data_IF_251886637857
#
_entry.id   IF_251886637857
#
_cell.length_a   1.000
_cell.length_b   1.000
_cell.length_c   1.000
_cell.angle_alpha   90.00
_cell.angle_beta   90.00
_cell.angle_gamma   90.00
#
_symmetry.space_group_name_H-M   'P 1'
#
loop_
_entity.id
_entity.type
_entity.pdbx_description
1 polymer ?
#
# COMPACT_ATOMS: atom_id res chain seq x y z
N UNK A 1 18.02 30.60 -3.84
CA UNK A 1 18.02 29.59 -3.58
C UNK A 1 16.15 29.07 -3.35
N UNK A 2 15.73 28.51 -4.38
CA UNK A 2 14.43 27.91 -4.50
C UNK A 2 14.25 26.83 -3.64
N UNK A 3 13.70 27.59 -2.07
CA UNK A 3 13.10 26.33 -1.28
C UNK A 3 12.37 25.14 -1.71
N UNK A 4 12.64 24.00 -1.32
CA UNK A 4 11.76 22.99 -1.67
C UNK A 4 10.32 23.11 -1.34
N UNK A 5 9.52 22.74 -2.43
CA UNK A 5 7.95 22.67 -2.10
C UNK A 5 7.46 22.13 -0.63
N UNK A 6 6.82 22.89 0.12
CA UNK A 6 6.69 22.01 1.79
C UNK A 6 5.33 21.56 0.81
N UNK A 7 5.34 20.11 1.40
CA UNK A 7 4.55 19.25 1.07
C UNK A 7 3.58 18.56 2.05
N UNK A 8 1.94 18.48 1.68
CA UNK A 8 1.27 17.45 3.11
C UNK A 8 1.19 16.47 3.11
N UNK A 9 1.80 15.33 4.44
CA UNK A 9 2.21 14.33 4.34
C UNK A 9 0.52 13.62 4.82
N UNK A 10 0.40 12.71 4.39
CA UNK A 10 -0.25 11.58 4.64
C UNK A 10 -0.02 10.00 5.27
N UNK A 11 -0.77 9.52 4.91
CA UNK A 11 -0.58 7.77 5.13
C UNK A 11 0.88 7.27 4.49
N UNK A 12 1.52 6.32 5.07
CA UNK A 12 2.96 5.62 4.13
C UNK A 12 2.21 4.37 3.65
N UNK A 13 2.51 4.42 2.36
CA UNK A 13 2.27 3.18 1.64
C UNK A 13 3.03 1.91 1.30
N UNK A 14 2.57 0.81 1.45
CA UNK A 14 3.16 -0.29 0.89
C UNK A 14 2.59 -1.20 0.01
N UNK A 15 3.35 -1.32 -1.12
CA UNK A 15 3.31 -2.30 -2.30
C UNK A 15 4.01 -3.06 -2.05
N UNK A 16 3.55 -4.42 -1.80
CA UNK A 16 3.73 -5.61 -1.59
C UNK A 16 3.76 -6.85 -2.72
N UNK A 17 4.73 -6.95 -3.73
CA UNK A 17 4.43 -7.87 -4.53
C UNK A 17 5.22 -9.42 -4.45
N UNK A 18 3.95 -10.24 -4.49
CA UNK A 18 5.05 -11.88 -4.48
C UNK A 18 4.25 -12.71 -5.23
N UNK A 19 5.41 -13.48 -5.68
CA UNK A 19 4.93 -14.30 -6.71
C UNK A 19 4.81 -15.71 -5.50
N UNK A 20 3.97 -16.90 -5.88
CA UNK A 20 3.70 -18.01 -5.66
C UNK A 20 4.40 -18.79 -5.90
N UNK A 21 5.48 -20.02 -5.18
CA UNK A 21 5.87 -20.92 -5.41
C UNK A 21 5.04 -22.14 -5.18
N UNK A 22 4.12 -22.06 -6.95
CA UNK A 22 3.11 -23.07 -7.57
C UNK A 22 3.69 -24.30 -7.76
N UNK A 23 4.44 -24.57 -7.36
CA UNK A 23 5.14 -25.79 -7.77
C UNK A 23 4.86 -26.26 -6.52
N UNK A 24 5.64 -26.12 -4.93
CA UNK A 24 5.35 -26.35 -3.91
C UNK A 24 3.94 -26.53 -3.28
N UNK A 25 3.40 -25.58 -3.92
CA UNK A 25 2.00 -24.88 -3.53
C UNK A 25 1.06 -25.94 -3.46
N UNK A 26 1.19 -26.64 -5.03
CA UNK A 26 0.70 -27.69 -5.38
C UNK A 26 0.82 -29.59 -4.77
N UNK A 27 1.62 -29.06 -4.18
CA UNK A 27 2.38 -30.54 -3.84
C UNK A 27 1.71 -30.97 -2.12
N UNK A 28 1.16 -29.02 -1.25
CA UNK A 28 0.78 -29.29 -0.08
C UNK A 28 -0.09 -30.20 0.11
N UNK A 29 -0.46 -30.57 0.96
CA UNK A 29 -2.04 -31.42 1.70
C UNK A 29 -2.96 -30.74 1.45
N UNK A 30 -4.36 -31.33 0.90
CA UNK A 30 -5.18 -30.35 0.43
C UNK A 30 -5.85 -29.50 2.03
N UNK A 31 -5.94 -30.10 3.40
CA UNK A 31 -6.17 -29.83 4.76
C UNK A 31 -5.24 -28.73 4.89
N UNK A 32 -3.98 -28.80 4.68
CA UNK A 32 -3.03 -27.74 4.94
C UNK A 32 -3.50 -26.53 4.02
N UNK A 33 -3.36 -26.74 3.02
CA UNK A 33 -3.52 -25.66 1.92
C UNK A 33 -5.12 -24.56 2.32
N UNK A 34 -6.04 -25.21 2.42
CA UNK A 34 -7.15 -24.58 3.17
C UNK A 34 -6.96 -24.05 4.65
N UNK A 35 -5.97 -24.97 5.48
CA UNK A 35 -5.49 -24.27 6.72
C UNK A 35 -4.92 -22.55 6.40
N UNK A 36 -4.07 -23.08 5.46
CA UNK A 36 -2.85 -21.71 5.12
C UNK A 36 -3.93 -20.37 4.62
N UNK A 37 -4.79 -21.20 3.67
CA UNK A 37 -5.41 -19.52 3.07
C UNK A 37 -6.59 -19.42 3.91
N UNK A 38 -7.19 -20.20 4.89
CA UNK A 38 -8.25 -19.67 6.21
C UNK A 38 -7.53 -18.63 6.83
N UNK A 39 -6.41 -18.91 7.20
CA UNK A 39 -5.12 -17.93 7.60
C UNK A 39 -5.03 -16.45 7.11
N UNK A 40 -4.73 -16.69 6.02
CA UNK A 40 -4.78 -15.53 5.36
C UNK A 40 -6.01 -14.57 4.88
N UNK A 41 -6.84 -15.51 4.88
CA UNK A 41 -8.48 -14.73 4.98
C UNK A 41 -8.29 -13.59 6.76
N UNK A 42 -8.38 -14.69 7.24
CA UNK A 42 -8.85 -14.08 8.49
C UNK A 42 -7.16 -12.95 8.65
N UNK A 43 -6.45 -12.63 8.48
CA UNK A 43 -5.42 -11.48 8.16
C UNK A 43 -6.25 -10.44 7.40
N UNK A 44 -6.77 -10.87 6.42
CA UNK A 44 -7.30 -9.61 5.61
C UNK A 44 -8.58 -9.03 6.37
N UNK A 45 -9.20 -9.89 7.08
CA UNK A 45 -10.57 -9.56 7.60
C UNK A 45 -9.87 -8.60 8.80
N UNK A 46 -8.96 -8.71 9.28
CA UNK A 46 -8.19 -8.10 10.39
C UNK A 46 -7.95 -6.77 9.75
N UNK A 47 -7.26 -6.78 8.93
CA UNK A 47 -6.83 -5.38 8.14
C UNK A 47 -8.07 -4.66 7.55
N UNK A 48 -9.25 -4.96 7.57
CA UNK A 48 -10.84 -4.49 7.23
C UNK A 48 -10.83 -3.71 8.69
N UNK A 49 -10.96 -4.07 9.85
CA UNK A 49 -10.77 -3.33 10.89
C UNK A 49 -10.35 -2.17 10.48
N UNK A 50 -9.45 -1.59 10.51
CA UNK A 50 -8.76 -0.39 10.42
C UNK A 50 -9.16 0.49 9.06
N UNK A 51 -9.77 -0.43 8.16
CA UNK A 51 -10.30 0.41 7.09
C UNK A 51 -11.92 0.78 7.63
N UNK A 52 -12.74 0.33 8.04
CA UNK A 52 -13.76 0.40 9.02
C UNK A 52 -13.46 1.61 9.51
N UNK A 53 -12.19 1.92 10.57
CA UNK A 53 -12.02 2.64 11.79
C UNK A 53 -11.68 3.75 11.24
N UNK A 54 -10.85 3.71 10.08
CA UNK A 54 -10.72 4.87 9.24
C UNK A 54 -9.21 5.67 9.65
N UNK A 55 -8.82 4.34 10.31
CA UNK A 55 -6.89 3.83 10.53
C UNK A 55 -5.82 3.92 9.65
N UNK A 56 -6.68 3.36 8.69
CA UNK A 56 -5.64 2.67 7.34
C UNK A 56 -6.47 2.41 6.62
N UNK A 57 -5.99 2.13 5.35
CA UNK A 57 -6.38 1.17 4.03
C UNK A 57 -5.95 -0.10 3.55
N UNK A 58 -6.09 -1.14 3.36
CA UNK A 58 -5.69 -2.08 2.14
C UNK A 58 -6.26 -2.44 0.90
N UNK A 59 -5.47 -2.92 0.28
CA UNK A 59 -6.34 -3.49 -0.84
C UNK A 59 -5.62 -5.35 -1.09
N UNK A 60 -6.20 -6.11 -1.81
CA UNK A 60 -5.45 -7.32 -2.50
C UNK A 60 -6.14 -7.57 -3.95
N UNK A 61 -4.91 -7.53 -4.13
CA UNK A 61 -5.10 -7.63 -6.16
C UNK A 61 -4.57 -9.16 -6.56
N UNK A 62 -4.95 -9.63 -7.57
CA UNK A 62 -4.09 -10.49 -8.25
C UNK A 62 -3.53 -9.58 -9.74
N UNK A 63 -2.31 -10.14 -9.71
CA UNK A 63 -1.33 -9.20 -11.17
C UNK A 63 -1.74 -10.05 -12.17
N UNK A 64 -1.55 -9.13 -13.09
CA UNK A 64 -1.58 -9.76 -14.65
C UNK A 64 -0.56 -9.52 -15.18
N UNK A 65 -0.09 -10.72 -15.80
CA UNK A 65 1.44 -11.20 -15.89
C UNK A 65 2.54 -11.60 -14.79
N UNK A 66 3.40 -11.86 -15.39
CA UNK A 66 4.46 -12.89 -15.22
C UNK A 66 5.42 -12.28 -14.08
N UNK A 67 5.09 -11.42 -13.57
CA UNK A 67 6.34 -10.42 -12.22
C UNK A 67 5.82 -10.75 -11.17
N UNK A 68 4.54 -10.91 -11.05
CA UNK A 68 4.45 -11.10 -9.69
C UNK A 68 2.51 -12.00 -9.89
N UNK A 69 2.21 -12.79 -8.78
CA UNK A 69 1.03 -13.56 -8.96
C UNK A 69 -0.23 -12.60 -8.34
N UNK A 70 0.04 -11.57 -6.95
CA UNK A 70 -0.11 -10.84 -6.15
C UNK A 70 0.19 -9.76 -6.23
N UNK A 71 -0.39 -8.57 -5.27
CA UNK A 71 -0.13 -7.24 -4.50
C UNK A 71 -0.97 -7.36 -3.26
N UNK A 72 -0.24 -7.11 -2.51
CA UNK A 72 -0.82 -6.63 -1.16
C UNK A 72 -0.51 -5.21 -1.01
N UNK A 73 -1.33 -4.35 -0.71
CA UNK A 73 -1.08 -3.04 -0.60
C UNK A 73 -1.83 -2.35 0.83
N UNK A 74 -1.01 -1.69 1.59
CA UNK A 74 -1.50 -1.75 2.71
C UNK A 74 -0.88 0.28 3.38
N UNK A 75 -2.15 0.85 3.74
CA UNK A 75 -1.93 2.37 3.77
C UNK A 75 -1.76 2.44 5.95
N UNK A 76 -1.17 3.06 6.25
CA UNK A 76 -0.62 3.05 7.56
C UNK A 76 -0.57 4.71 8.30
N UNK A 77 -0.84 5.26 9.14
CA UNK A 77 0.02 6.52 9.50
C UNK A 77 1.27 6.33 9.50
N UNK A 78 1.72 5.23 10.13
CA UNK A 78 3.15 5.17 10.51
C UNK A 78 4.18 3.89 10.20
N UNK A 79 5.30 4.33 9.73
CA UNK A 79 6.13 3.02 8.43
C UNK A 79 6.25 1.69 9.90
N UNK A 80 5.87 2.18 11.17
CA UNK A 80 6.27 1.42 12.04
C UNK A 80 4.85 0.35 12.17
N UNK A 81 3.60 0.49 11.78
CA UNK A 81 2.42 -0.13 11.57
C UNK A 81 2.62 -0.80 10.24
N UNK A 82 3.35 -0.33 9.10
CA UNK A 82 3.27 -1.15 7.65
C UNK A 82 4.89 -2.10 8.41
N UNK A 83 5.77 -1.80 8.88
CA UNK A 83 6.37 -3.02 9.03
C UNK A 83 5.88 -3.89 9.77
N UNK A 84 5.25 -3.86 11.13
CA UNK A 84 4.08 -5.00 11.89
C UNK A 84 3.81 -5.47 10.83
N UNK A 85 2.97 -4.96 10.03
CA UNK A 85 2.22 -5.65 9.16
C UNK A 85 3.00 -6.99 8.34
N UNK A 86 3.85 -6.28 7.72
CA UNK A 86 4.71 -7.07 6.87
C UNK A 86 5.20 -8.32 7.90
N UNK A 87 5.59 -7.80 8.80
CA UNK A 87 6.49 -9.36 9.48
C UNK A 87 5.32 -9.92 9.57
N UNK A 88 4.16 -9.21 10.95
CA UNK A 88 2.56 -10.41 10.83
C UNK A 88 2.74 -11.72 9.24
N UNK A 89 2.53 -10.53 8.14
CA UNK A 89 2.27 -11.23 6.43
C UNK A 89 3.42 -12.78 6.44
N UNK A 90 4.89 -12.12 7.07
CA UNK A 90 5.72 -12.98 6.66
C UNK A 90 5.84 -14.23 7.65
N UNK A 91 4.84 -14.29 9.06
CA UNK A 91 4.58 -15.36 9.58
C UNK A 91 3.40 -16.23 9.29
N UNK A 92 2.83 -15.80 8.36
CA UNK A 92 1.42 -16.66 7.66
C UNK A 92 1.85 -18.15 6.86
N UNK A 93 1.67 -19.39 7.46
CA UNK A 93 1.88 -20.35 6.82
C UNK A 93 1.75 -20.11 5.15
N UNK A 94 0.75 -19.18 4.51
CA UNK A 94 1.08 -19.22 3.11
C UNK A 94 1.95 -18.56 2.57
N UNK A 95 3.02 -17.51 3.50
CA UNK A 95 4.14 -16.71 3.21
C UNK A 95 5.65 -17.84 2.76
N UNK A 96 5.62 -18.87 3.28
CA UNK A 96 6.03 -20.02 3.33
C UNK A 96 6.42 -20.56 1.72
N UNK A 97 5.27 -20.12 0.86
CA UNK A 97 4.69 -20.57 -0.45
C UNK A 97 5.35 -19.45 -1.13
N UNK A 98 5.48 -18.10 -0.72
CA UNK A 98 5.45 -16.95 -1.78
C UNK A 98 7.08 -16.51 -1.44
N UNK A 99 7.57 -15.92 -3.10
CA UNK A 99 8.93 -15.30 -3.33
C UNK A 99 8.64 -13.62 -2.99
N UNK A 100 9.36 -12.82 -2.21
CA UNK A 100 9.05 -11.53 -2.83
C UNK A 100 9.43 -11.28 -4.18
N UNK A 101 8.49 -10.43 -4.45
CA UNK A 101 9.03 -10.20 -5.82
C UNK A 101 9.85 -8.62 -6.40
N UNK A 102 8.46 -8.10 -5.19
CA UNK A 102 8.80 -6.36 -5.67
C UNK A 102 8.35 -6.08 -4.40
N UNK A 103 8.91 -4.65 -4.53
CA UNK A 103 8.19 -4.08 -3.08
C UNK A 103 8.36 -2.62 -3.03
N UNK A 104 7.43 -1.48 -3.26
CA UNK A 104 7.75 -0.14 -2.92
C UNK A 104 6.82 1.09 -1.57
N UNK A 105 7.45 1.64 -1.33
CA UNK A 105 7.24 2.09 0.08
C UNK A 105 7.27 3.62 -0.23
N UNK A 106 6.26 4.02 -0.09
CA UNK A 106 5.64 5.91 -0.69
C UNK A 106 5.01 6.46 0.49
N UNK A 107 4.87 7.87 0.42
CA UNK A 107 4.25 8.64 1.18
C UNK A 107 2.77 9.03 0.69
N UNK A 108 1.86 9.32 0.70
CA UNK A 108 0.53 10.16 0.21
C UNK A 108 0.83 11.57 0.50
N UNK A 109 1.12 12.55 -0.40
CA UNK A 109 1.86 13.69 -0.60
C UNK A 109 0.67 14.30 -1.41
N UNK A 110 0.41 15.70 -0.55
CA UNK A 110 -0.20 16.78 -1.56
C UNK A 110 0.72 18.22 -1.41
N UNK A 111 0.69 18.73 -2.36
CA UNK A 111 1.05 20.08 -2.08
C UNK A 111 0.67 20.78 -1.64
N UNK A 112 1.52 21.63 -1.33
CA UNK A 112 0.85 22.98 -0.66
C UNK A 112 0.32 24.05 -0.89
N UNK A 113 0.44 23.97 -2.10
CA UNK A 113 -0.46 25.59 -3.22
C UNK A 113 -1.96 25.07 -3.13
N UNK A 114 -2.34 24.01 -2.69
CA UNK A 114 -4.19 24.74 -2.72
C UNK A 114 -4.34 24.76 -1.03
N UNK A 115 -3.26 25.27 -0.43
CA UNK A 115 -3.80 25.72 0.98
C UNK A 115 -3.26 27.54 1.00
N UNK A 116 -2.39 27.88 -0.13
CA UNK A 116 -1.59 29.29 -0.02
C UNK A 116 -2.54 30.43 0.54
N UNK A 117 -4.29 30.20 0.52
CA UNK A 117 -4.80 30.98 0.40
C UNK A 117 -5.56 31.39 1.45
N UNK A 118 -5.95 30.04 2.52
CA UNK A 118 -6.13 29.96 3.55
C UNK A 118 -5.21 30.61 4.91
N UNK A 119 -5.89 31.23 6.32
CA UNK A 119 -5.12 31.11 7.91
C UNK A 119 -5.78 29.81 8.12
N UNK A 120 -6.31 28.68 7.78
CA UNK A 120 -6.67 27.72 8.83
C UNK A 120 -5.83 26.47 8.50
N UNK A 121 -5.91 26.01 9.46
CA UNK A 121 -4.63 24.54 9.12
C UNK A 121 -5.39 23.44 8.19
N UNK A 122 -4.56 23.36 6.78
CA UNK A 122 -5.14 22.49 5.45
C UNK A 122 -5.30 21.11 6.13
N UNK A 123 -4.82 20.45 7.33
CA UNK A 123 -5.73 19.25 7.80
C UNK A 123 -6.76 19.43 8.36
N UNK A 124 -7.27 20.40 8.07
CA UNK A 124 -8.93 20.54 8.76
C UNK A 124 -10.19 20.82 7.61
N UNK A 125 -9.41 20.58 6.50
CA UNK A 125 -10.23 20.84 5.10
C UNK A 125 -10.04 19.61 4.77
N UNK A 126 -11.52 19.11 4.64
CA UNK A 126 -12.16 17.78 4.10
C UNK A 126 -11.59 17.53 2.87
N UNK A 127 -11.93 18.47 1.91
CA UNK A 127 -11.17 17.76 0.65
C UNK A 127 -9.60 17.39 0.76
N UNK A 128 -9.06 18.04 1.55
CA UNK A 128 -7.32 17.74 1.54
C UNK A 128 -6.93 16.53 2.40
N UNK A 129 -8.26 16.00 3.70
CA UNK A 129 -8.02 15.70 4.56
C UNK A 129 -8.41 13.55 3.42
N UNK A 130 -9.16 13.85 2.54
CA UNK A 130 -10.06 12.42 1.98
C UNK A 130 -8.77 12.34 0.99
N UNK A 131 -7.54 13.18 0.46
CA UNK A 131 -6.72 13.00 -0.57
C UNK A 131 -5.68 12.70 0.61
N UNK A 132 -5.13 13.21 1.65
CA UNK A 132 -3.70 12.28 2.20
C UNK A 132 -4.44 11.06 3.03
N UNK A 133 -5.48 11.11 3.41
CA UNK A 133 -5.92 9.72 3.90
C UNK A 133 -6.85 8.95 2.95
N UNK A 134 -6.65 7.83 2.39
CA UNK A 134 -7.50 7.93 0.90
C UNK A 134 -8.10 7.02 1.33
N UNK A 135 -9.68 6.44 1.40
CA UNK A 135 -10.18 5.26 1.45
C UNK A 135 -10.55 4.96 0.36
N UNK A 136 -9.84 3.59 -0.02
CA UNK A 136 -9.36 2.59 -0.81
C UNK A 136 -10.97 2.52 -1.60
N UNK A 137 -11.45 2.39 -2.58
CA UNK A 137 -12.99 2.07 -3.62
C UNK A 137 -12.50 0.24 -3.99
N UNK A 138 -13.64 -0.20 -3.67
CA UNK A 138 -13.21 -1.59 -4.48
C UNK A 138 -13.13 -1.46 -5.56
N UNK A 139 -12.46 -1.14 -6.40
CA UNK A 139 -12.23 -1.17 -7.84
C UNK A 139 -11.93 -2.63 -8.56
N UNK A 140 -12.71 -3.22 -9.72
CA UNK A 140 -12.07 -4.03 -10.46
C UNK A 140 -11.22 -4.36 -11.02
N UNK A 141 -10.16 -3.07 -11.49
CA UNK A 141 -9.35 -2.89 -11.97
C UNK A 141 -8.01 -1.85 -10.97
N UNK A 142 -7.07 -2.41 -10.81
CA UNK A 142 -5.85 -0.91 -10.37
C UNK A 142 -4.94 -1.31 -11.60
N UNK A 143 -4.44 0.14 -12.32
CA UNK A 143 -3.15 0.26 -12.85
C UNK A 143 -1.46 1.21 -12.06
N UNK A 144 -0.93 -0.05 -11.38
CA UNK A 144 0.34 0.24 -10.87
C UNK A 144 1.13 0.77 -11.86
N UNK A 145 2.21 2.19 -11.62
CA UNK A 145 3.06 2.39 -12.30
C UNK A 145 3.96 3.29 -11.74
N UNK A 146 5.44 2.76 -11.35
CA UNK A 146 6.30 3.73 -10.58
C UNK A 146 6.80 4.68 -11.75
N UNK A 147 6.43 6.41 -11.26
CA UNK A 147 7.03 7.27 -12.51
C UNK A 147 8.44 8.02 -11.94
N UNK A 148 9.14 8.01 -12.67
CA UNK A 148 10.29 8.84 -12.26
C UNK A 148 10.27 10.18 -12.93
N UNK A 149 9.92 11.03 -11.73
CA UNK A 149 10.45 12.23 -12.81
C UNK A 149 12.07 12.64 -12.65
N UNK A 150 12.10 13.05 -13.78
CA UNK A 150 13.82 13.58 -14.58
C UNK A 150 13.67 14.97 -14.13
N UNK A 151 14.94 15.59 -13.66
CA UNK A 151 15.20 16.81 -13.67
C UNK A 151 16.03 16.94 -14.17
N UNK A 152 15.83 18.45 -14.95
CA UNK A 152 16.82 19.03 -16.31
C UNK A 152 17.26 20.19 -15.33
N UNK A 153 18.94 19.77 -15.02
CA UNK A 153 19.39 21.00 -14.35
C UNK A 153 18.93 21.19 -12.96
N UNK A 154 18.60 22.64 -12.77
CA UNK A 154 17.71 23.39 -11.66
C UNK A 154 16.04 23.21 -11.94
N UNK A 155 15.83 22.73 -13.14
CA UNK A 155 14.33 23.27 -13.33
C UNK A 155 13.62 22.15 -12.60
N UNK A 156 12.88 22.24 -11.62
CA UNK A 156 11.92 21.23 -10.69
C UNK A 156 10.51 21.18 -11.44
N UNK A 157 10.15 20.23 -12.24
CA UNK A 157 8.95 20.40 -12.84
C UNK A 157 7.91 19.46 -11.39
N UNK A 158 7.22 20.41 -10.93
CA UNK A 158 6.37 20.10 -10.06
C UNK A 158 4.89 21.16 -10.63
#
# INVERSE_FOLDING_TARGET
>A
MNEAAITLDGWYVLHDFRQMDWASWKQVDPELRKEATDEFVAFLDELQQADDAKTGAHAFYTIVGQKADFMLMTLRPTMDELQELEARFNKLTIAEFTIPAYSYVSVVELSNYLSADSNEDPYQNAHVRARLYPELQRSQYICFYPMDKRRDGNDNWY
#
